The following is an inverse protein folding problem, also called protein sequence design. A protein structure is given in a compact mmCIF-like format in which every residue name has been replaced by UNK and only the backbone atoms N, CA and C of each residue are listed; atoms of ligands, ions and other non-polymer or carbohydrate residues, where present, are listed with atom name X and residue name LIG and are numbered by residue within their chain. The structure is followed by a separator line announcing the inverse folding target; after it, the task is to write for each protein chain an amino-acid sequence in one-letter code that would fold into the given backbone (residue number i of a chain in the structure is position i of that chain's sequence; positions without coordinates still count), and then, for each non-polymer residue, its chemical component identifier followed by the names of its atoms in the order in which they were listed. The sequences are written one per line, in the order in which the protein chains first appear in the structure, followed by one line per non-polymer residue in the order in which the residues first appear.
data_IF_504239426195
#
_entry.id   IF_504239426195
#
_cell.length_a   1.000
_cell.length_b   1.000
_cell.length_c   1.000
_cell.angle_alpha   90.00
_cell.angle_beta   90.00
_cell.angle_gamma   90.00
#
_symmetry.space_group_name_H-M   'P 1'
#
loop_
_entity.id
_entity.type
_entity.pdbx_description
1 polymer ?
#
# COMPACT_ATOMS: atom_id res chain seq x y z
N UNK A 1 9.28 -35.59 -1.23
CA UNK A 1 8.58 -34.76 -0.54
C UNK A 1 7.22 -34.13 -1.01
N UNK A 2 6.29 -34.15 -0.36
CA UNK A 2 5.13 -33.94 -1.12
C UNK A 2 5.60 -31.97 -1.18
N UNK A 3 5.39 -31.43 -2.60
CA UNK A 3 5.30 -30.13 -2.17
C UNK A 3 3.94 -29.56 -1.75
N UNK A 4 3.40 -29.10 -0.69
CA UNK A 4 2.81 -28.58 0.31
C UNK A 4 2.42 -27.32 -0.81
N UNK A 5 1.83 -27.27 -1.82
CA UNK A 5 1.93 -26.70 -2.91
C UNK A 5 0.08 -26.20 -2.32
N UNK A 6 -0.11 -25.32 -1.03
CA UNK A 6 -1.48 -25.19 -0.52
C UNK A 6 -1.56 -24.27 -0.72
N UNK A 7 -2.88 -23.91 -1.99
CA UNK A 7 -3.12 -23.01 -2.45
C UNK A 7 -3.98 -21.69 -1.57
N UNK A 8 -4.33 -22.49 -0.32
CA UNK A 8 -5.63 -21.70 -0.13
C UNK A 8 -5.08 -21.46 1.52
N UNK A 9 -3.31 -21.58 1.40
CA UNK A 9 -2.68 -20.72 2.19
C UNK A 9 -1.89 -19.20 1.87
N UNK A 10 -2.12 -19.19 0.22
CA UNK A 10 -1.24 -18.01 -0.51
C UNK A 10 -1.77 -16.88 -0.33
N UNK A 11 -3.64 -16.64 0.29
CA UNK A 11 -4.07 -15.10 0.59
C UNK A 11 -4.41 -14.85 1.98
N UNK A 12 -4.05 -14.25 2.58
CA UNK A 12 -4.33 -14.55 4.10
C UNK A 12 -5.03 -13.12 4.11
N UNK A 13 -5.46 -12.95 5.34
CA UNK A 13 -6.03 -11.66 6.13
C UNK A 13 -4.85 -12.08 7.54
N UNK A 14 -4.77 -10.77 7.83
CA UNK A 14 -3.92 -10.31 9.39
C UNK A 14 -4.24 -8.57 9.57
N UNK A 15 -4.39 -8.42 10.83
CA UNK A 15 -3.85 -7.22 11.71
C UNK A 15 -3.06 -6.66 12.08
N UNK A 16 -2.63 -5.34 11.08
CA UNK A 16 -1.73 -5.28 11.85
C UNK A 16 -1.11 -4.33 13.03
N UNK A 17 0.40 -5.31 13.70
CA UNK A 17 0.34 -5.45 15.03
C UNK A 17 1.96 -4.29 14.89
N UNK A 18 2.34 -3.73 13.73
CA UNK A 18 3.96 -2.75 13.60
C UNK A 18 4.01 -2.32 12.15
N UNK A 19 4.32 -1.18 12.30
CA UNK A 19 4.56 -0.28 10.96
C UNK A 19 6.18 0.39 10.91
N UNK A 20 7.10 0.08 10.29
CA UNK A 20 8.42 0.76 9.77
C UNK A 20 8.06 1.55 8.33
N UNK A 21 7.81 2.77 8.25
CA UNK A 21 7.75 3.41 7.50
C UNK A 21 8.90 3.82 6.33
N UNK A 22 10.16 3.79 7.09
CA UNK A 22 10.92 4.19 6.34
C UNK A 22 12.10 2.71 5.39
N UNK A 23 11.77 1.84 5.93
CA UNK A 23 11.92 0.28 4.96
C UNK A 23 10.67 -0.16 4.30
N UNK A 24 9.76 1.02 4.68
CA UNK A 24 8.31 -0.01 3.96
C UNK A 24 7.98 -1.30 4.40
N UNK A 25 8.07 -1.58 5.97
CA UNK A 25 7.28 -2.79 6.01
C UNK A 25 6.14 -2.34 7.43
N UNK A 26 5.65 -4.40 7.21
CA UNK A 26 4.81 -3.87 8.71
C UNK A 26 4.43 -5.17 9.06
N UNK A 27 4.37 -5.36 10.11
CA UNK A 27 4.05 -7.13 11.18
C UNK A 27 2.53 -6.98 11.22
N UNK A 28 1.90 -7.91 10.83
CA UNK A 28 0.64 -8.06 11.03
C UNK A 28 0.71 -10.05 12.16
N UNK A 29 -0.71 -10.14 13.14
CA UNK A 29 -0.84 -10.97 13.33
C UNK A 29 -2.13 -11.69 12.65
N UNK A 30 -1.78 -12.59 11.51
CA UNK A 30 -2.71 -13.42 11.03
C UNK A 30 -3.72 -14.03 11.50
N UNK A 31 -4.93 -13.90 10.93
CA UNK A 31 -6.21 -14.39 11.61
C UNK A 31 -7.08 -15.78 11.59
N UNK A 32 -6.21 -16.34 10.55
CA UNK A 32 -6.37 -17.52 10.92
C UNK A 32 -5.80 -18.38 11.50
N UNK A 33 -4.25 -18.17 11.93
CA UNK A 33 -3.86 -18.91 12.72
C UNK A 33 -2.95 -18.25 14.24
N UNK A 34 -3.50 -16.86 14.42
CA UNK A 34 -3.31 -16.11 15.07
C UNK A 34 -1.42 -15.65 15.65
N UNK A 35 -0.87 -16.07 14.59
CA UNK A 35 0.70 -16.37 14.48
C UNK A 35 0.80 -14.79 14.27
N UNK A 36 1.89 -14.45 14.91
CA UNK A 36 2.64 -13.12 14.21
C UNK A 36 3.79 -13.46 13.20
N UNK A 37 3.76 -12.54 12.33
CA UNK A 37 4.80 -12.47 11.41
C UNK A 37 6.13 -11.75 10.92
N UNK A 38 6.80 -12.29 10.61
CA UNK A 38 7.87 -11.14 10.25
C UNK A 38 7.72 -9.87 9.83
N UNK A 39 9.14 -8.99 9.28
CA UNK A 39 8.64 -7.68 8.88
C UNK A 39 8.16 -8.10 7.24
N UNK A 40 7.30 -7.54 6.79
CA UNK A 40 6.64 -7.78 5.36
C UNK A 40 7.10 -6.84 4.56
N UNK A 41 7.05 -6.57 3.98
CA UNK A 41 7.18 -5.86 2.56
C UNK A 41 5.46 -5.23 2.34
N UNK A 42 5.52 -4.01 2.16
CA UNK A 42 4.05 -3.50 1.78
C UNK A 42 4.06 -3.56 -0.15
N UNK A 43 3.15 -3.21 -0.80
CA UNK A 43 3.35 -3.09 -2.14
C UNK A 43 3.11 -1.42 -2.29
N UNK A 44 4.24 -1.23 -3.48
CA UNK A 44 3.81 -0.03 -3.44
C UNK A 44 3.35 0.16 -4.90
N UNK A 45 2.37 0.94 -4.88
CA UNK A 45 1.14 1.65 -5.50
C UNK A 45 1.07 2.88 -5.46
N UNK A 46 1.95 3.58 -5.54
CA UNK A 46 2.18 5.53 -6.04
C UNK A 46 0.77 5.75 -7.35
N UNK A 47 -0.27 6.60 -6.67
CA UNK A 47 -0.76 7.11 -7.78
C UNK A 47 -0.08 8.18 -8.64
N UNK A 48 -0.07 7.72 -9.87
CA UNK A 48 0.22 8.88 -10.89
C UNK A 48 -0.46 9.90 -11.45
N UNK A 49 -0.45 11.13 -11.03
CA UNK A 49 -1.52 12.59 -11.08
C UNK A 49 -0.78 13.79 -12.13
N UNK A 50 -1.28 13.86 -13.67
CA UNK A 50 -2.04 13.58 -14.31
C UNK A 50 -1.86 11.63 -14.85
N UNK A 51 -0.63 11.30 -15.25
CA UNK A 51 0.04 10.51 -15.97
C UNK A 51 1.45 9.89 -15.66
N UNK A 52 1.45 8.70 -16.10
CA UNK A 52 2.73 8.07 -16.03
C UNK A 52 4.11 8.72 -16.33
N UNK A 53 3.70 9.82 -16.93
CA UNK A 53 4.87 9.97 -17.39
C UNK A 53 4.81 11.44 -17.76
N UNK A 54 3.82 12.14 -16.90
CA UNK A 54 4.31 13.88 -16.22
C UNK A 54 4.34 13.98 -15.23
N UNK A 55 4.86 15.08 -14.99
CA UNK A 55 5.36 15.61 -13.52
C UNK A 55 4.06 15.66 -12.53
N UNK A 56 4.29 15.43 -11.23
CA UNK A 56 2.89 15.23 -10.21
C UNK A 56 2.45 16.45 -9.93
N UNK A 57 1.21 16.71 -10.62
CA UNK A 57 0.25 17.78 -10.45
C UNK A 57 -1.51 17.77 -10.62
N UNK A 58 -2.03 18.71 -10.29
CA UNK A 58 -3.40 19.10 -9.73
C UNK A 58 -4.02 19.04 -11.69
N UNK A 59 -4.97 19.08 -11.85
CA UNK A 59 -5.65 19.93 -12.90
C UNK A 59 -5.60 21.47 -13.06
N UNK A 60 -5.45 21.81 -14.45
CA UNK A 60 -5.77 23.43 -14.21
C UNK A 60 -6.73 23.47 -14.06
N UNK A 61 -7.52 24.75 -12.58
CA UNK A 61 -9.17 25.32 -12.52
C UNK A 61 -8.87 26.53 -13.41
N UNK A 62 -10.38 26.92 -13.95
CA UNK A 62 -10.47 28.10 -14.09
C UNK A 62 -11.62 28.52 -12.75
N UNK A 63 -11.21 29.51 -12.26
CA UNK A 63 -12.18 29.99 -11.34
C UNK A 63 -11.49 30.51 -10.07
N UNK A 64 -11.54 32.06 -9.80
CA UNK A 64 -11.33 33.17 -8.54
C UNK A 64 -11.85 34.30 -9.18
N UNK A 65 -12.16 35.54 -8.12
CA UNK A 65 -12.77 36.70 -7.93
C UNK A 65 -11.64 37.63 -8.72
N UNK A 66 -12.43 38.92 -10.10
CA UNK A 66 -11.59 39.57 -10.44
C UNK A 66 -10.33 38.82 -11.63
N UNK A 67 -9.65 39.99 -12.20
CA UNK A 67 -8.51 39.82 -13.61
C UNK A 67 -7.97 38.63 -13.08
N UNK A 68 -8.19 37.88 -11.91
CA UNK A 68 -7.12 36.60 -11.64
C UNK A 68 -8.48 35.32 -11.80
N UNK A 69 -8.88 35.89 -12.19
CA UNK A 69 -9.71 34.42 -12.25
C UNK A 69 -9.37 33.98 -13.79
N UNK A 70 -9.35 34.52 -14.95
CA UNK A 70 -8.46 34.27 -15.84
C UNK A 70 -7.14 33.96 -16.17
N UNK A 71 -6.18 33.32 -14.89
CA UNK A 71 -5.38 33.10 -14.96
C UNK A 71 -5.17 31.34 -14.85
N UNK A 72 -4.78 30.45 -16.05
CA UNK A 72 -4.59 29.20 -15.77
C UNK A 72 -3.57 28.96 -14.79
N UNK A 73 -3.62 28.51 -13.66
CA UNK A 73 -2.53 27.64 -12.42
C UNK A 73 -2.95 25.96 -12.21
N UNK A 74 -1.71 25.92 -11.60
CA UNK A 74 -1.78 24.29 -11.28
C UNK A 74 -1.26 24.49 -9.75
N UNK A 75 -1.59 23.28 -8.68
CA UNK A 75 -0.98 23.17 -7.53
C UNK A 75 0.20 21.73 -7.37
N UNK A 76 1.84 21.96 -7.12
CA UNK A 76 2.46 20.88 -6.90
C UNK A 76 1.98 19.95 -5.73
N UNK A 77 1.91 18.60 -5.95
CA UNK A 77 1.51 17.65 -4.95
C UNK A 77 2.43 16.67 -4.57
N UNK A 78 2.34 16.77 -3.05
CA UNK A 78 3.31 15.66 -2.21
C UNK A 78 2.08 14.21 -2.11
N UNK A 79 2.56 13.30 -3.12
CA UNK A 79 2.06 12.13 -2.91
C UNK A 79 2.83 11.19 -2.17
N UNK A 80 2.70 11.05 -0.93
CA UNK A 80 2.68 9.70 0.16
C UNK A 80 2.19 8.90 -0.49
N UNK A 81 3.10 7.77 -0.51
CA UNK A 81 2.62 6.28 -0.94
C UNK A 81 1.75 5.87 0.00
N UNK A 82 1.20 5.17 0.69
CA UNK A 82 0.06 4.18 0.91
C UNK A 82 0.95 3.14 2.41
N UNK A 83 0.74 3.04 3.63
CA UNK A 83 0.91 2.52 4.36
C UNK A 83 0.07 2.03 5.23
N UNK A 84 -0.02 0.68 5.31
CA UNK A 84 -1.19 0.09 7.01
C UNK A 84 -0.98 1.65 8.49
N UNK A 85 -2.34 1.28 9.05
CA UNK A 85 -1.98 1.90 9.98
C UNK A 85 -1.91 0.65 10.93
N UNK A 86 -1.60 0.62 12.51
CA UNK A 86 -1.60 -0.46 13.39
C UNK A 86 -3.36 -0.57 13.57
N UNK A 87 -3.68 -1.73 14.21
CA UNK A 87 -4.96 -2.10 14.35
C UNK A 87 -5.94 -2.73 12.66
N UNK A 88 -5.31 -2.01 11.33
CA UNK A 88 -6.15 -2.55 10.35
C UNK A 88 -5.72 -3.73 10.07
N UNK A 89 -7.28 -4.09 9.67
CA UNK A 89 -6.85 -5.61 8.42
C UNK A 89 -6.12 -5.48 7.34
N UNK A 90 -5.27 -6.14 6.82
CA UNK A 90 -4.79 -6.07 5.40
C UNK A 90 -4.45 -7.60 5.09
N UNK A 91 -4.78 -7.39 3.33
CA UNK A 91 -4.46 -8.71 2.76
C UNK A 91 -2.80 -8.71 2.51
N UNK A 92 -2.52 -10.12 2.65
CA UNK A 92 -1.42 -11.03 3.06
C UNK A 92 -0.85 -11.75 1.95
N UNK A 93 -0.08 -11.77 0.28
CA UNK A 93 0.29 -12.79 -0.11
C UNK A 93 1.41 -13.22 0.22
N UNK A 94 1.20 -14.62 0.72
CA UNK A 94 2.02 -15.83 1.49
C UNK A 94 2.89 -16.33 0.44
N UNK A 95 4.14 -16.42 0.48
CA UNK A 95 4.89 -16.86 -1.03
C UNK A 95 4.81 -18.72 -0.73
N UNK A 96 5.03 -19.85 -1.90
CA UNK A 96 4.52 -21.27 -1.38
C UNK A 96 6.53 -21.10 -0.88
N UNK A 97 6.38 -22.25 -0.07
CA UNK A 97 7.49 -22.78 0.64
C UNK A 97 7.69 -22.65 1.88
N UNK A 98 8.60 -23.54 2.62
CA UNK A 98 8.80 -23.10 3.87
C UNK A 98 10.00 -22.40 4.69
N UNK A 99 8.54 -21.61 5.61
CA UNK A 99 9.50 -20.49 6.64
C UNK A 99 9.74 -19.52 5.31
N UNK A 100 8.71 -19.28 4.03
CA UNK A 100 8.71 -18.27 3.34
C UNK A 100 7.99 -17.02 4.13
N UNK A 101 8.04 -15.58 3.31
CA UNK A 101 7.34 -14.35 4.30
C UNK A 101 6.86 -14.10 3.05
N UNK A 102 5.37 -13.16 3.21
CA UNK A 102 4.85 -12.45 2.54
C UNK A 102 4.92 -11.03 2.35
N UNK A 103 3.70 -10.61 1.21
CA UNK A 103 3.89 -9.61 0.60
C UNK A 103 1.97 -8.74 1.68
N UNK A 104 2.24 -7.59 2.14
CA UNK A 104 0.93 -6.58 2.62
C UNK A 104 0.42 -6.15 1.40
N UNK A 105 -0.55 -6.29 0.45
CA UNK A 105 -0.95 -6.19 -0.57
C UNK A 105 -1.44 -5.10 -0.70
N UNK A 106 -2.56 -4.56 0.22
CA UNK A 106 -3.74 -3.40 0.62
C UNK A 106 -4.45 -3.74 1.81
N UNK A 107 -5.01 -2.64 3.05
CA UNK A 107 -6.17 -2.60 3.42
C UNK A 107 -7.64 -2.91 2.85
N UNK A 108 -8.07 -4.42 3.84
CA UNK A 108 -9.55 -4.52 3.54
C UNK A 108 -10.65 -3.70 4.21
#
# INVERSE_FOLDING_TARGET
MASDTNLEKLVRLGTVTAVDAGKRQARVKYEDTGSLSGWLYVLAAPPSVPDYDAPQRTESEEGGSGEAAYESHSHELIIKPWMPKVNETVLILYLPGDNTDGFVLGRV
#
